data_IF_013654520680
#
_entry.id   IF_013654520680
#
_cell.length_a   1.000
_cell.length_b   1.000
_cell.length_c   1.000
_cell.angle_alpha   90.00
_cell.angle_beta   90.00
_cell.angle_gamma   90.00
#
_symmetry.space_group_name_H-M   'P 1'
#
loop_
_entity.id
_entity.type
_entity.pdbx_description
1 polymer ?
#
# COMPACT_ATOMS: atom_id res chain seq x y z
N UNK A 1 -41.37 -1.42 -0.49
CA UNK A 1 -40.21 -1.69 -0.99
C UNK A 1 -39.21 -0.87 -0.26
N UNK A 2 -38.92 -0.80 1.11
CA UNK A 2 -38.34 0.33 1.73
C UNK A 2 -37.19 0.32 1.18
N UNK A 3 -36.30 1.89 1.02
CA UNK A 3 -35.54 2.87 0.14
C UNK A 3 -34.25 1.81 0.70
N UNK A 4 -33.39 1.25 0.29
CA UNK A 4 -32.05 0.73 0.42
C UNK A 4 -31.39 1.85 1.74
N UNK A 5 -31.75 2.95 1.87
CA UNK A 5 -31.21 4.23 2.74
C UNK A 5 -32.12 3.85 4.02
N UNK A 6 -33.14 3.79 3.83
CA UNK A 6 -34.37 3.35 5.19
C UNK A 6 -33.87 2.22 6.45
N UNK A 7 -32.92 1.72 5.64
CA UNK A 7 -32.36 0.29 6.48
C UNK A 7 -31.62 1.61 7.64
N UNK A 8 -32.26 0.88 8.99
CA UNK A 8 -31.62 1.61 10.29
C UNK A 8 -29.76 1.08 10.51
N UNK A 9 -29.44 -0.04 9.50
CA UNK A 9 -28.16 -0.44 9.61
C UNK A 9 -27.17 0.63 8.81
N UNK A 10 -28.15 1.24 7.68
CA UNK A 10 -27.27 2.49 7.10
C UNK A 10 -26.78 3.73 8.11
N UNK A 11 -27.84 3.97 8.60
CA UNK A 11 -27.90 5.30 10.02
C UNK A 11 -26.49 4.72 10.75
N UNK A 12 -26.96 3.83 11.56
CA UNK A 12 -25.37 2.78 12.41
C UNK A 12 -23.94 3.08 11.97
N UNK A 13 -23.86 2.63 10.42
CA UNK A 13 -22.50 2.47 9.57
C UNK A 13 -22.48 3.88 9.64
N UNK A 14 -23.19 5.02 9.31
CA UNK A 14 -22.77 6.56 8.79
C UNK A 14 -22.05 7.04 10.43
N UNK A 15 -22.74 6.59 11.29
CA UNK A 15 -22.64 7.38 12.60
C UNK A 15 -21.31 6.93 13.27
N UNK A 16 -21.38 5.33 13.46
CA UNK A 16 -19.89 4.53 13.36
C UNK A 16 -18.78 5.08 13.01
N UNK A 17 -18.95 5.27 11.60
CA UNK A 17 -17.72 5.70 10.94
C UNK A 17 -17.71 7.19 11.28
N UNK A 18 -18.45 7.62 11.21
CA UNK A 18 -18.31 9.15 11.42
C UNK A 18 -17.45 9.55 13.18
N UNK A 19 -18.09 8.97 14.22
CA UNK A 19 -17.53 9.21 15.24
C UNK A 19 -16.12 8.42 15.17
N UNK A 20 -16.09 7.19 14.68
CA UNK A 20 -14.56 6.55 14.66
C UNK A 20 -13.68 7.38 13.64
N UNK A 21 -14.05 8.40 12.65
CA UNK A 21 -13.15 9.11 12.02
C UNK A 21 -13.25 10.56 12.67
N UNK A 22 -14.06 11.16 13.51
CA UNK A 22 -13.91 12.48 14.35
C UNK A 22 -12.32 11.85 15.51
N UNK A 23 -12.67 10.67 15.77
CA UNK A 23 -11.35 10.52 16.66
C UNK A 23 -10.19 9.90 15.93
N UNK A 24 -9.78 9.73 15.12
CA UNK A 24 -8.84 9.02 14.30
C UNK A 24 -8.03 10.82 13.71
N UNK A 25 -8.84 11.57 13.53
CA UNK A 25 -8.59 12.93 13.25
C UNK A 25 -8.92 13.94 13.86
N UNK A 26 -8.74 13.62 15.13
CA UNK A 26 -8.79 14.75 16.65
C UNK A 26 -9.68 15.88 16.18
N UNK A 27 -11.23 15.41 15.93
CA UNK A 27 -12.21 16.05 15.72
C UNK A 27 -12.37 16.90 14.30
N UNK A 28 -11.14 16.53 13.39
CA UNK A 28 -11.34 17.14 11.57
C UNK A 28 -11.85 15.86 10.72
N UNK A 29 -12.87 14.92 11.26
CA UNK A 29 -13.34 14.24 10.53
C UNK A 29 -13.83 14.60 9.01
N UNK A 30 -13.57 14.32 7.73
CA UNK A 30 -13.93 14.53 6.50
C UNK A 30 -15.02 13.52 5.94
N UNK A 31 -16.12 14.00 5.33
CA UNK A 31 -16.94 13.30 4.80
C UNK A 31 -17.00 12.25 3.43
N UNK A 32 -15.88 12.50 3.22
CA UNK A 32 -14.81 12.15 1.98
C UNK A 32 -13.97 10.45 2.71
N UNK A 33 -13.23 10.77 3.50
CA UNK A 33 -13.39 9.31 4.52
C UNK A 33 -14.43 8.43 4.38
N UNK A 34 -15.24 8.94 5.23
CA UNK A 34 -16.07 8.15 5.72
C UNK A 34 -17.42 7.93 4.75
N UNK A 35 -17.36 8.59 3.53
CA UNK A 35 -17.96 8.07 1.95
C UNK A 35 -17.36 6.80 1.72
N UNK A 36 -15.78 6.97 1.32
CA UNK A 36 -14.87 5.79 1.57
C UNK A 36 -15.03 4.65 2.10
N UNK A 37 -15.74 4.58 3.04
CA UNK A 37 -15.47 3.73 4.18
C UNK A 37 -16.80 2.45 3.75
N UNK A 38 -18.04 3.68 3.81
CA UNK A 38 -19.14 3.22 3.97
C UNK A 38 -19.72 2.75 2.44
N UNK A 39 -18.89 2.78 0.88
CA UNK A 39 -18.77 1.95 0.32
C UNK A 39 -17.59 0.93 0.06
N UNK A 40 -16.93 0.59 0.73
CA UNK A 40 -15.96 -0.24 1.35
C UNK A 40 -16.78 -1.54 2.11
N UNK A 41 -17.78 -1.11 2.83
CA UNK A 41 -18.50 -1.78 3.89
C UNK A 41 -19.87 -2.45 3.29
N UNK A 42 -20.24 -1.29 2.05
CA UNK A 42 -21.80 -2.01 1.32
C UNK A 42 -21.33 -1.32 -0.12
N UNK A 43 -21.02 -2.40 -1.04
CA UNK A 43 -21.02 -1.78 -2.77
C UNK A 43 -21.84 -0.95 -3.49
N UNK A 44 -22.89 -2.20 -2.94
CA UNK A 44 -24.66 -1.47 -3.06
C UNK A 44 -24.66 -0.30 -2.84
N UNK A 45 -24.57 0.42 -2.04
CA UNK A 45 -24.85 1.97 -1.45
C UNK A 45 -24.44 3.13 -2.62
N UNK A 46 -23.51 2.82 -3.54
CA UNK A 46 -22.99 3.47 -4.37
C UNK A 46 -23.63 3.84 -5.32
N UNK A 47 -24.90 3.29 -5.76
CA UNK A 47 -26.41 3.89 -6.57
C UNK A 47 -27.00 5.22 -5.63
N UNK A 48 -26.44 5.55 -4.64
CA UNK A 48 -27.75 6.19 -3.68
C UNK A 48 -26.34 7.10 -3.14
N UNK A 49 -25.19 7.66 -3.85
CA UNK A 49 -24.17 8.32 -3.64
C UNK A 49 -24.53 9.52 -3.00
N UNK A 50 -25.36 10.77 -3.76
CA UNK A 50 -26.03 11.84 -4.35
C UNK A 50 -26.78 12.16 -2.62
N UNK A 51 -27.72 11.17 -2.12
CA UNK A 51 -28.33 11.07 -1.17
C UNK A 51 -27.73 10.95 0.11
N UNK A 52 -26.88 9.61 0.21
CA UNK A 52 -25.58 9.67 1.24
C UNK A 52 -25.08 10.84 1.50
N UNK A 53 -23.71 11.72 0.61
CA UNK A 53 -23.43 12.75 0.99
C UNK A 53 -24.18 13.27 1.72
N UNK A 54 -25.14 14.08 1.74
CA UNK A 54 -25.61 14.73 3.00
C UNK A 54 -26.22 13.89 4.84
N UNK A 55 -26.41 13.11 4.21
CA UNK A 55 -26.74 11.91 5.69
C UNK A 55 -25.22 12.13 6.36
N UNK A 56 -24.43 11.46 5.59
CA UNK A 56 -22.73 11.52 6.07
C UNK A 56 -22.23 12.86 6.56
N UNK A 57 -22.31 14.17 5.57
CA UNK A 57 -21.77 15.06 5.77
C UNK A 57 -22.40 16.19 7.51
N UNK A 58 -23.11 15.29 7.46
CA UNK A 58 -24.39 15.91 9.16
C UNK A 58 -23.95 15.13 10.01
N UNK A 59 -23.59 13.58 9.86
CA UNK A 59 -23.26 12.71 10.85
C UNK A 59 -21.57 13.21 11.19
N UNK A 60 -20.77 13.31 10.38
CA UNK A 60 -19.53 13.96 10.48
C UNK A 60 -19.29 15.57 11.38
N UNK A 61 -20.36 16.42 11.02
CA UNK A 61 -20.07 17.86 11.21
C UNK A 61 -20.54 17.34 13.02
N UNK A 62 -21.43 16.61 13.14
CA UNK A 62 -22.21 16.03 14.26
C UNK A 62 -21.10 15.38 15.52
N UNK A 63 -20.44 14.44 14.67
CA UNK A 63 -19.17 13.61 15.43
C UNK A 63 -18.06 14.60 15.60
N UNK A 64 -17.71 15.48 15.06
CA UNK A 64 -16.74 16.84 15.04
C UNK A 64 -17.18 17.53 15.97
N UNK A 65 -18.43 18.13 16.12
CA UNK A 65 -18.71 19.07 16.79
C UNK A 65 -18.61 18.14 18.43
N UNK A 66 -19.40 16.85 18.48
CA UNK A 66 -18.81 16.38 20.13
C UNK A 66 -17.41 16.51 20.41
N UNK A 67 -17.10 16.02 19.60
CA UNK A 67 -15.18 15.86 19.75
C UNK A 67 -14.90 17.44 20.45
N UNK A 68 -14.93 18.39 19.63
CA UNK A 68 -14.57 19.75 19.57
C UNK A 68 -15.26 19.88 21.19
N UNK A 69 -16.53 20.18 21.79
CA UNK A 69 -17.44 20.74 23.24
C UNK A 69 -17.00 19.11 23.99
N UNK A 70 -17.13 18.53 23.64
CA UNK A 70 -17.07 17.23 24.63
C UNK A 70 -16.01 16.59 25.23
N UNK A 71 -14.52 16.49 23.79
CA UNK A 71 -13.55 15.60 24.14
C UNK A 71 -13.35 14.47 23.81
N UNK A 72 -12.31 14.15 22.74
CA UNK A 72 -12.19 13.24 22.32
C UNK A 72 -12.44 11.84 22.84
N UNK A 73 -12.28 11.98 24.44
CA UNK A 73 -12.52 11.04 25.25
C UNK A 73 -14.33 10.83 25.26
N UNK A 74 -15.11 11.66 24.98
CA UNK A 74 -16.45 11.21 25.32
C UNK A 74 -16.98 11.17 24.04
N UNK A 75 -16.54 10.90 22.14
CA UNK A 75 -16.67 10.59 21.55
C UNK A 75 -16.34 8.93 21.54
N UNK A 76 -14.96 8.62 22.47
CA UNK A 76 -14.32 7.34 22.58
C UNK A 76 -15.63 6.42 23.35
N UNK A 77 -16.17 6.58 24.38
CA UNK A 77 -17.05 6.40 24.79
C UNK A 77 -18.10 5.77 24.26
N UNK A 78 -18.67 6.87 23.57
CA UNK A 78 -20.21 6.67 22.27
C UNK A 78 -19.81 5.65 21.80
N UNK A 79 -18.40 5.65 20.87
CA UNK A 79 -17.60 4.43 19.83
C UNK A 79 -18.13 3.49 20.45
N UNK A 80 -17.84 3.26 21.52
CA UNK A 80 -17.42 2.23 22.70
C UNK A 80 -18.40 1.22 23.00
N UNK A 81 -19.70 2.16 22.89
CA UNK A 81 -21.45 2.01 23.20
C UNK A 81 -22.08 1.10 22.55
N UNK A 82 -21.59 2.27 21.21
CA UNK A 82 -22.47 2.05 19.97
C UNK A 82 -22.35 0.92 18.52
N UNK A 83 -20.74 0.74 19.25
CA UNK A 83 -20.02 0.24 18.17
C UNK A 83 -18.67 -0.54 18.47
N UNK A 84 -18.21 -1.27 19.43
CA UNK A 84 -16.85 -1.31 20.03
C UNK A 84 -15.78 -1.98 19.15
N UNK A 85 -16.53 -2.53 18.08
CA UNK A 85 -15.55 -2.99 16.93
C UNK A 85 -14.96 -1.85 16.17
N UNK A 86 -14.90 -0.75 16.14
CA UNK A 86 -14.72 0.36 15.76
C UNK A 86 -13.40 0.89 16.16
N UNK A 87 -13.07 0.68 17.15
CA UNK A 87 -12.22 0.84 18.32
C UNK A 87 -10.86 -0.22 18.01
N UNK A 88 -11.07 -1.19 17.59
CA UNK A 88 -10.06 -1.95 16.77
C UNK A 88 -9.58 -1.69 15.61
N UNK A 89 -8.09 -0.98 15.64
CA UNK A 89 -7.78 -0.65 14.51
C UNK A 89 -7.04 -1.83 14.26
N UNK A 90 -7.53 -1.79 12.59
CA UNK A 90 -7.45 -3.14 12.16
C UNK A 90 -6.26 -3.02 11.42
N UNK A 91 -4.68 -3.39 11.71
CA UNK A 91 -3.51 -3.35 11.42
C UNK A 91 -3.80 -4.32 9.80
N UNK A 92 -3.72 -3.43 9.26
CA UNK A 92 -3.97 -4.58 7.61
C UNK A 92 -2.18 -4.58 7.55
N UNK A 93 -1.63 -5.78 7.87
CA UNK A 93 -0.67 -6.24 8.10
C UNK A 93 -0.40 -6.14 6.12
N UNK A 94 0.47 -4.93 5.99
CA UNK A 94 1.24 -4.91 4.64
C UNK A 94 2.36 -6.20 4.73
N UNK A 95 2.34 -6.92 3.59
CA UNK A 95 3.05 -8.11 3.04
C UNK A 95 4.25 -7.73 2.74
N UNK A 96 4.92 -8.42 3.74
CA UNK A 96 6.54 -7.70 4.03
C UNK A 96 6.99 -9.07 2.96
N UNK A 97 7.85 -8.72 2.19
CA UNK A 97 8.76 -9.19 0.96
C UNK A 97 8.07 -9.11 -0.19
N UNK A 98 8.63 -9.94 -1.24
CA UNK A 98 8.60 -10.51 -2.39
C UNK A 98 7.04 -11.60 -2.26
N UNK A 99 6.33 -11.41 -3.41
CA UNK A 99 5.34 -12.57 -3.52
C UNK A 99 6.14 -13.76 -4.09
N UNK A 100 6.07 -15.52 -3.69
CA UNK A 100 6.72 -16.66 -4.11
C UNK A 100 6.34 -16.60 -5.55
N UNK A 101 7.45 -16.76 -6.29
CA UNK A 101 7.17 -17.26 -7.71
C UNK A 101 5.61 -18.44 -7.89
N UNK A 102 4.80 -18.63 -8.72
CA UNK A 102 4.16 -19.30 -9.14
C UNK A 102 4.29 -20.95 -8.74
N UNK A 103 4.08 -22.25 -8.06
CA UNK A 103 4.74 -23.41 -8.46
C UNK A 103 5.44 -23.71 -7.76
N UNK A 104 6.27 -22.69 -6.50
CA UNK A 104 7.69 -22.70 -5.61
C UNK A 104 8.90 -23.50 -6.06
N UNK A 105 9.06 -22.97 -7.21
CA UNK A 105 10.38 -23.33 -7.62
C UNK A 105 11.66 -22.98 -6.91
N UNK A 106 12.50 -24.24 -7.17
CA UNK A 106 14.21 -24.50 -6.66
C UNK A 106 15.07 -23.97 -7.23
N UNK A 107 16.37 -23.60 -7.20
CA UNK A 107 17.48 -23.63 -8.28
C UNK A 107 16.89 -22.56 -9.47
N UNK A 108 16.35 -21.57 -9.33
CA UNK A 108 16.03 -20.44 -10.26
C UNK A 108 16.90 -19.65 -10.55
N UNK A 109 17.03 -19.29 -12.28
CA UNK A 109 18.12 -18.44 -12.68
C UNK A 109 17.39 -17.48 -13.00
N UNK A 110 17.84 -16.44 -12.78
CA UNK A 110 17.42 -14.87 -12.47
C UNK A 110 18.64 -14.23 -13.19
N UNK A 111 18.74 -13.10 -13.67
CA UNK A 111 19.70 -12.15 -14.63
C UNK A 111 19.67 -10.90 -14.78
N UNK A 112 20.48 -10.26 -14.40
CA UNK A 112 20.70 -8.34 -14.73
C UNK A 112 21.14 -8.05 -15.49
N UNK A 113 20.39 -7.46 -16.33
CA UNK A 113 21.36 -6.96 -18.10
C UNK A 113 21.77 -5.84 -18.16
N UNK A 114 22.64 -5.00 -17.66
CA UNK A 114 22.36 -4.15 -17.77
C UNK A 114 23.51 -3.45 -18.96
N UNK A 115 23.26 -2.19 -19.16
CA UNK A 115 23.95 -1.74 -20.48
C UNK A 115 25.45 -0.89 -19.75
N UNK A 116 26.50 -1.13 -20.63
CA UNK A 116 27.98 -1.28 -19.75
C UNK A 116 27.76 0.46 -20.68
N UNK A 117 27.46 1.51 -20.26
CA UNK A 117 28.00 2.56 -21.01
C UNK A 117 27.58 3.89 -19.34
N UNK A 118 27.71 3.09 -18.23
CA UNK A 118 27.89 4.42 -17.26
C UNK A 118 27.91 3.50 -15.87
N UNK A 119 28.36 3.96 -14.59
CA UNK A 119 27.56 3.67 -13.20
C UNK A 119 25.90 3.33 -13.18
N UNK A 120 25.57 2.23 -12.04
CA UNK A 120 24.57 1.81 -12.14
C UNK A 120 23.52 3.09 -11.30
N UNK A 121 22.54 3.60 -12.08
CA UNK A 121 21.48 4.39 -11.34
C UNK A 121 20.71 3.60 -10.11
N UNK A 122 19.82 4.54 -9.39
CA UNK A 122 18.82 3.80 -8.42
C UNK A 122 17.63 2.67 -9.05
N UNK A 123 17.68 2.95 -10.80
CA UNK A 123 16.95 2.52 -11.09
C UNK A 123 16.93 1.00 -11.57
N UNK A 124 18.39 1.01 -11.39
CA UNK A 124 19.23 -0.32 -11.61
C UNK A 124 19.21 -1.08 -10.19
N UNK A 125 18.94 -0.12 -9.19
CA UNK A 125 19.09 -1.02 -7.88
C UNK A 125 17.96 -1.96 -7.89
N UNK A 126 16.81 -1.48 -8.08
CA UNK A 126 15.60 -2.67 -8.05
C UNK A 126 15.36 -3.60 -8.69
N UNK A 127 16.28 -3.43 -9.92
CA UNK A 127 16.24 -5.02 -10.55
C UNK A 127 17.41 -5.88 -9.74
N UNK A 128 18.55 -5.68 -9.43
CA UNK A 128 19.45 -6.41 -8.86
C UNK A 128 18.98 -6.57 -7.34
N UNK A 129 18.27 -5.98 -6.81
CA UNK A 129 17.48 -6.52 -5.42
C UNK A 129 16.31 -7.64 -5.55
N UNK A 130 15.28 -6.98 -6.91
CA UNK A 130 14.62 -8.09 -6.76
C UNK A 130 14.94 -9.81 -7.36
N UNK A 131 16.11 -9.34 -7.85
CA UNK A 131 16.57 -10.73 -8.89
C UNK A 131 17.62 -11.26 -7.29
N UNK A 132 18.20 -10.14 -6.59
CA UNK A 132 18.82 -11.29 -5.36
C UNK A 132 17.76 -11.93 -4.47
N UNK A 133 16.95 -10.99 -4.50
CA UNK A 133 16.17 -12.05 -3.22
C UNK A 133 15.11 -13.17 -3.96
N UNK A 134 14.79 -13.07 -4.67
CA UNK A 134 14.16 -14.33 -5.74
C UNK A 134 15.21 -15.62 -5.67
N UNK A 135 16.40 -14.78 -6.33
CA UNK A 135 17.54 -16.02 -6.02
C UNK A 135 17.92 -16.60 -4.56
N UNK A 136 17.77 -15.74 -3.62
CA UNK A 136 17.75 -15.95 -1.97
C UNK A 136 16.24 -16.58 -1.39
N UNK A 137 15.01 -16.76 -2.41
CA UNK A 137 13.79 -17.06 -1.60
C UNK A 137 14.09 -18.37 -2.07
N UNK A 138 14.48 -18.57 -3.22
CA UNK A 138 14.24 -19.97 -4.18
C UNK A 138 15.47 -20.73 -4.71
N UNK A 139 16.77 -20.40 -3.44
CA UNK A 139 17.81 -21.65 -3.59
C UNK A 139 18.38 -21.09 -5.38
N UNK A 140 18.33 -19.84 -5.67
CA UNK A 140 18.53 -19.80 -6.96
C UNK A 140 20.20 -19.36 -7.29
N UNK A 141 20.28 -18.50 -8.40
CA UNK A 141 21.63 -17.85 -8.85
C UNK A 141 20.94 -16.46 -9.81
N UNK A 142 21.81 -15.64 -9.53
CA UNK A 142 21.91 -13.98 -10.54
C UNK A 142 22.93 -14.54 -11.22
N UNK A 143 22.68 -13.93 -12.95
CA UNK A 143 23.99 -13.82 -13.63
C UNK A 143 24.09 -12.21 -13.96
N UNK A 144 24.90 -11.59 -13.85
CA UNK A 144 25.13 -10.69 -14.29
C UNK A 144 26.05 -10.32 -15.97
N UNK A 145 24.74 -10.21 -17.05
CA UNK A 145 25.20 -10.49 -18.40
C UNK A 145 25.23 -8.89 -18.82
N UNK A 146 25.73 -8.48 -19.87
CA UNK A 146 26.25 -7.35 -19.72
C UNK A 146 25.39 -6.90 -21.58
N UNK A 147 24.25 -6.15 -21.48
CA UNK A 147 23.80 -5.73 -22.63
C UNK A 147 24.75 -4.60 -23.80
N UNK A 148 25.41 -4.96 -23.91
CA UNK A 148 26.36 -4.10 -24.99
C UNK A 148 26.68 -3.98 -26.54
N UNK A 149 25.57 -4.60 -27.12
CA UNK A 149 24.92 -4.81 -28.39
C UNK A 149 24.76 -3.97 -29.00
N UNK A 150 24.07 -2.45 -28.17
CA UNK A 150 23.50 -1.23 -29.37
C UNK A 150 25.44 -0.14 -29.14
N UNK A 151 26.15 -0.16 -29.78
CA UNK A 151 27.35 0.46 -30.42
C UNK A 151 26.86 2.22 -30.72
N UNK A 152 25.92 2.45 -30.67
CA UNK A 152 25.29 3.54 -31.73
C UNK A 152 25.28 4.16 -30.27
N UNK A 153 23.75 4.27 -29.61
CA UNK A 153 23.04 4.87 -28.76
C UNK A 153 23.58 5.23 -27.36
N UNK A 154 24.17 3.74 -27.17
CA UNK A 154 24.47 3.24 -26.00
C UNK A 154 25.85 2.95 -25.70
N UNK A 155 27.22 3.54 -26.54
CA UNK A 155 28.09 2.80 -26.34
C UNK A 155 28.80 2.48 -25.22
N UNK A 156 29.64 1.04 -25.15
CA UNK A 156 29.56 0.56 -23.68
C UNK A 156 30.97 1.55 -23.59
N UNK A 157 31.44 1.57 -22.29
CA UNK A 157 32.56 2.26 -21.50
C UNK A 157 32.97 0.89 -20.57
N UNK A 158 34.47 0.78 -21.21
CA UNK A 158 35.54 -0.10 -20.47
C UNK A 158 35.18 -0.08 -18.70
N UNK A 159 35.15 1.22 -18.15
CA UNK A 159 34.98 1.38 -16.52
C UNK A 159 33.83 0.71 -16.16
N UNK A 160 32.70 0.63 -16.97
CA UNK A 160 31.37 0.35 -16.41
C UNK A 160 31.20 -0.98 -16.37
N UNK A 161 32.19 -2.08 -16.70
CA UNK A 161 32.11 -3.39 -16.53
C UNK A 161 32.29 -3.45 -14.91
N UNK A 162 33.76 -3.45 -15.19
CA UNK A 162 34.11 -3.29 -13.63
C UNK A 162 33.44 -2.33 -12.23
N UNK A 163 32.71 -1.40 -12.72
CA UNK A 163 32.29 -0.48 -12.08
C UNK A 163 30.97 -0.82 -11.24
N UNK A 164 29.96 -1.71 -12.30
CA UNK A 164 28.98 -2.11 -12.34
C UNK A 164 29.04 -3.64 -11.21
N UNK A 165 29.94 -4.45 -11.56
CA UNK A 165 29.94 -5.88 -10.98
C UNK A 165 30.17 -5.33 -9.32
N UNK A 166 30.90 -4.18 -9.20
CA UNK A 166 31.06 -3.57 -7.79
C UNK A 166 29.85 -3.10 -7.12
N UNK A 167 29.27 -2.38 -7.68
CA UNK A 167 28.00 -1.83 -7.33
C UNK A 167 27.07 -2.86 -6.69
N UNK A 168 27.00 -4.12 -8.05
CA UNK A 168 25.82 -5.36 -7.64
C UNK A 168 26.21 -5.89 -6.57
N UNK A 169 27.77 -6.23 -6.47
CA UNK A 169 28.15 -6.95 -5.03
C UNK A 169 28.36 -6.07 -3.71
N UNK A 170 27.88 -4.85 -4.03
CA UNK A 170 27.85 -3.53 -2.97
C UNK A 170 26.19 -3.76 -2.36
N UNK A 171 25.66 -3.54 -3.29
CA UNK A 171 23.95 -3.42 -2.76
C UNK A 171 23.40 -5.19 -2.62
N UNK A 172 24.34 -6.19 -2.89
CA UNK A 172 23.58 -7.53 -2.65
C UNK A 172 24.10 -7.65 -1.41
N UNK A 173 25.29 -7.74 -0.94
CA UNK A 173 26.37 -7.92 -0.21
C UNK A 173 27.41 -9.65 -1.18
N UNK A 174 26.81 -9.68 -1.98
CA UNK A 174 27.17 -11.17 -2.67
C UNK A 174 27.96 -11.03 -4.19
N UNK A 175 28.90 -11.60 -4.82
CA UNK A 175 29.18 -11.32 -5.96
C UNK A 175 28.22 -11.71 -7.13
N UNK A 176 28.05 -11.53 -8.25
CA UNK A 176 26.80 -12.36 -9.33
C UNK A 176 27.58 -13.82 -9.17
N UNK A 177 26.88 -14.34 -9.58
CA UNK A 177 26.81 -16.17 -9.63
C UNK A 177 27.73 -16.31 -10.86
N UNK A 178 27.36 -15.80 -11.63
CA UNK A 178 27.73 -16.02 -13.13
C UNK A 178 27.50 -14.54 -13.67
#
# INVERSE_FOLDING_TARGET
>A
MTSDLDDPEVAKAIRKFALQNALEYDGAGEMKSVLGRMFGARPNLKKHARDLVGLIQNAVDEANKLANEQGLEHVRVLLEEEAPEALEKRVKERREGLRPLDGEPTGVVLRFAPNPNGPMSLGHSRGVVINSEFARMHEGEVILTFDDTDTKRKPPSIKAYDTIAKEFEWITGRAPDR
#
